data_IF_335267828323
#
_entry.id   IF_335267828323
#
_cell.length_a   1.000
_cell.length_b   1.000
_cell.length_c   1.000
_cell.angle_alpha   90.00
_cell.angle_beta   90.00
_cell.angle_gamma   90.00
#
_symmetry.space_group_name_H-M   'P 1'
#
loop_
_entity.id
_entity.type
_entity.pdbx_description
1 polymer ?
#
# COMPACT_ATOMS: atom_id res chain seq x y z
N UNK A 1 -7.45 0.27 -29.77
CA UNK A 1 -6.42 1.78 -29.58
C UNK A 1 -6.52 1.86 -27.79
N UNK A 2 -5.47 1.88 -27.00
CA UNK A 2 -5.08 2.45 -26.09
C UNK A 2 -6.35 3.65 -25.12
N UNK A 3 -6.92 3.87 -23.80
CA UNK A 3 -7.39 4.62 -23.77
C UNK A 3 -6.67 5.53 -22.88
N UNK A 4 -5.44 5.59 -22.88
CA UNK A 4 -4.17 6.20 -22.02
C UNK A 4 -3.20 5.72 -21.37
N UNK A 5 -2.50 5.90 -20.59
CA UNK A 5 -1.18 5.74 -20.75
C UNK A 5 -1.02 6.22 -19.39
N UNK A 6 -0.89 5.25 -18.22
CA UNK A 6 -0.78 5.51 -17.04
C UNK A 6 0.96 5.03 -16.00
N UNK A 7 1.41 5.37 -15.69
CA UNK A 7 2.77 5.51 -15.07
C UNK A 7 2.71 5.14 -13.39
N UNK A 8 2.80 3.63 -13.44
CA UNK A 8 3.11 2.57 -12.39
C UNK A 8 4.59 2.99 -11.63
N UNK A 9 4.77 3.85 -10.39
CA UNK A 9 5.87 3.64 -9.85
C UNK A 9 5.70 2.72 -8.78
N UNK A 10 7.19 1.44 -8.91
CA UNK A 10 6.98 0.59 -7.46
C UNK A 10 8.53 1.55 -6.87
N UNK A 11 8.07 2.00 -5.49
CA UNK A 11 9.56 2.46 -4.86
C UNK A 11 10.68 1.53 -4.23
N UNK A 12 11.67 1.44 -4.69
CA UNK A 12 12.32 0.25 -3.88
C UNK A 12 12.20 -1.34 -3.73
N UNK A 13 11.91 -2.05 -4.78
CA UNK A 13 11.31 -3.20 -5.19
C UNK A 13 12.15 -4.62 -4.84
N UNK A 14 13.63 -3.97 -4.97
CA UNK A 14 14.69 -4.81 -4.43
C UNK A 14 15.15 -4.77 -3.08
N UNK A 15 14.86 -3.90 -2.34
CA UNK A 15 15.37 -3.51 -1.15
C UNK A 15 13.71 -4.03 0.07
N UNK A 16 12.42 -3.65 -0.99
CA UNK A 16 11.58 -3.27 0.27
C UNK A 16 10.33 -4.71 -0.53
N UNK A 17 10.59 -6.02 -0.70
CA UNK A 17 9.81 -6.69 -1.56
C UNK A 17 9.64 -8.43 -0.96
N UNK A 18 9.96 -8.07 0.23
CA UNK A 18 10.02 -9.74 0.86
C UNK A 18 9.39 -10.40 1.19
N UNK A 19 8.32 -10.10 1.20
CA UNK A 19 6.33 -10.84 0.94
C UNK A 19 5.93 -10.35 -0.34
N UNK A 20 6.49 -10.63 -1.23
CA UNK A 20 5.50 -11.04 -2.23
C UNK A 20 5.25 -9.44 -2.59
N UNK A 21 5.35 -8.71 -2.48
CA UNK A 21 4.23 -7.18 -2.78
C UNK A 21 4.33 -6.59 -4.03
N UNK A 22 5.85 -7.21 -4.74
CA UNK A 22 5.79 -7.16 -6.52
C UNK A 22 4.91 -7.72 -7.49
N UNK A 23 3.61 -8.64 -6.47
CA UNK A 23 2.23 -9.31 -7.05
C UNK A 23 1.21 -7.91 -6.66
N UNK A 24 1.57 -7.06 -6.32
CA UNK A 24 0.44 -5.89 -6.02
C UNK A 24 0.84 -5.04 -7.40
N UNK A 25 2.20 -4.83 -7.69
CA UNK A 25 2.09 -4.05 -9.07
C UNK A 25 2.04 -4.57 -10.48
N UNK A 26 1.86 -6.12 -10.14
CA UNK A 26 2.06 -6.95 -11.36
C UNK A 26 0.08 -7.18 -11.65
N UNK A 27 -0.98 -6.99 -10.62
CA UNK A 27 -2.15 -6.91 -10.53
C UNK A 27 -2.15 -5.73 -11.27
N UNK A 28 -1.93 -4.33 -10.70
CA UNK A 28 -2.33 -2.87 -11.00
C UNK A 28 -1.81 -2.90 -12.26
N UNK A 29 -0.70 -3.19 -12.92
CA UNK A 29 -0.26 -3.52 -14.20
C UNK A 29 -1.68 -4.33 -15.17
N UNK A 30 -1.78 -5.46 -14.79
CA UNK A 30 -2.27 -6.22 -15.52
C UNK A 30 -3.99 -6.07 -15.36
N UNK A 31 -4.56 -5.28 -14.35
CA UNK A 31 -5.68 -3.98 -14.32
C UNK A 31 -6.01 -3.26 -15.19
N UNK A 32 -5.02 -2.13 -15.15
CA UNK A 32 -4.78 -1.10 -16.02
C UNK A 32 -5.02 -1.77 -17.62
N UNK A 33 -4.63 -3.09 -17.51
CA UNK A 33 -4.55 -3.46 -19.32
C UNK A 33 -5.66 -4.17 -19.55
N UNK A 34 -6.45 -4.90 -18.34
CA UNK A 34 -7.87 -5.42 -18.75
C UNK A 34 -9.07 -4.42 -18.50
N UNK A 35 -8.64 -2.92 -18.15
CA UNK A 35 -9.57 -1.88 -18.24
C UNK A 35 -9.44 -0.79 -19.68
N UNK A 36 -7.89 -1.40 -20.41
CA UNK A 36 -8.18 -1.03 -21.80
C UNK A 36 -7.12 0.35 -21.97
N UNK A 37 -5.98 0.35 -20.56
CA UNK A 37 -5.15 1.45 -20.49
C UNK A 37 -3.70 1.13 -20.78
N UNK A 38 -2.92 1.96 -21.26
CA UNK A 38 -1.49 1.67 -21.58
C UNK A 38 -0.92 1.75 -19.48
N UNK A 39 -0.29 0.05 -19.39
CA UNK A 39 0.32 0.21 -17.83
C UNK A 39 2.51 0.67 -18.38
N UNK A 40 2.54 1.27 -17.67
CA UNK A 40 4.43 1.27 -18.05
C UNK A 40 4.61 1.34 -16.69
N UNK A 41 5.52 0.78 -16.27
CA UNK A 41 5.98 0.50 -14.90
C UNK A 41 7.38 0.90 -14.80
N UNK A 42 8.02 1.72 -14.21
CA UNK A 42 8.70 2.47 -13.45
C UNK A 42 9.32 1.91 -12.03
N UNK A 43 10.44 1.41 -12.25
CA UNK A 43 11.27 1.22 -10.63
C UNK A 43 12.00 1.66 -10.32
N UNK A 44 11.94 2.31 -9.30
CA UNK A 44 12.80 3.34 -8.34
C UNK A 44 13.63 2.92 -7.31
N UNK A 45 14.75 2.77 -7.40
CA UNK A 45 16.38 2.38 -6.70
C UNK A 45 16.36 3.33 -6.41
N UNK A 46 17.62 3.28 -4.99
CA UNK A 46 18.49 4.22 -4.00
C UNK A 46 19.52 4.53 -5.17
N UNK A 47 19.67 5.83 -5.11
CA UNK A 47 20.71 6.64 -6.29
C UNK A 47 20.23 7.02 -7.60
N UNK A 48 18.98 6.55 -8.23
CA UNK A 48 18.33 6.56 -9.28
C UNK A 48 17.83 7.85 -9.15
N UNK A 49 17.28 8.78 -10.48
CA UNK A 49 16.26 9.82 -10.71
C UNK A 49 14.71 9.24 -10.19
N UNK A 50 14.40 9.69 -8.96
CA UNK A 50 12.38 9.41 -9.70
C UNK A 50 11.81 9.98 -10.78
N UNK A 51 10.70 8.97 -11.62
CA UNK A 51 10.25 9.36 -12.48
C UNK A 51 9.55 10.81 -12.23
N UNK A 52 9.60 11.51 -13.44
CA UNK A 52 8.80 13.13 -13.61
C UNK A 52 7.34 12.83 -13.71
N UNK A 53 6.78 11.42 -14.28
CA UNK A 53 5.69 11.24 -14.45
C UNK A 53 5.04 9.92 -13.32
N UNK A 54 4.39 10.75 -12.17
CA UNK A 54 4.02 9.00 -11.76
C UNK A 54 2.44 9.40 -11.09
N UNK A 55 2.25 8.48 -11.83
CA UNK A 55 0.06 8.67 -11.65
C UNK A 55 -0.25 7.88 -10.52
N UNK A 56 0.56 6.71 -10.33
CA UNK A 56 0.21 5.80 -8.85
C UNK A 56 1.68 5.53 -8.35
N UNK A 57 1.39 5.31 -7.00
CA UNK A 57 3.08 4.77 -6.54
C UNK A 57 2.93 3.38 -5.60
N UNK A 58 3.37 2.79 -5.65
CA UNK A 58 3.57 1.31 -4.76
C UNK A 58 4.80 1.32 -4.13
N UNK A 59 4.91 1.06 -2.84
CA UNK A 59 5.40 0.20 -1.91
C UNK A 59 5.57 -0.53 -0.88
N UNK A 60 6.49 -1.57 -1.50
CA UNK A 60 6.46 -3.18 -0.07
C UNK A 60 6.98 -2.87 1.42
N UNK A 61 6.86 -4.32 1.81
CA UNK A 61 7.34 -4.94 3.10
C UNK A 61 8.89 -4.74 3.13
N UNK A 62 10.07 -4.52 3.77
CA UNK A 62 11.45 -5.17 3.28
C UNK A 62 11.77 -5.12 5.57
N UNK A 63 12.68 -6.30 5.24
CA UNK A 63 13.03 -6.19 7.05
C UNK A 63 13.72 -4.95 7.37
N UNK A 64 14.29 -4.14 8.29
CA UNK A 64 14.67 -3.49 9.09
C UNK A 64 16.30 -3.12 8.74
N UNK A 65 16.69 -4.01 7.94
CA UNK A 65 17.76 -3.49 7.03
C UNK A 65 17.52 -2.84 5.25
N UNK A 66 16.41 -3.87 5.48
CA UNK A 66 16.24 -3.36 3.80
C UNK A 66 15.80 -1.48 4.15
N UNK A 67 14.99 -1.22 4.94
CA UNK A 67 14.71 -0.24 5.15
C UNK A 67 15.56 0.90 5.74
N UNK A 68 16.61 0.70 6.23
CA UNK A 68 17.93 1.60 6.36
C UNK A 68 18.58 1.62 4.90
N UNK A 69 18.52 0.63 4.16
CA UNK A 69 19.16 1.07 2.29
C UNK A 69 18.40 2.52 1.62
N UNK A 70 17.35 2.61 2.23
CA UNK A 70 16.16 3.25 1.09
C UNK A 70 15.87 4.77 1.87
N UNK A 71 16.72 4.76 3.51
CA UNK A 71 16.15 5.69 4.32
C UNK A 71 16.55 7.39 3.66
N UNK A 72 17.93 7.40 3.25
CA UNK A 72 18.68 8.39 2.42
C UNK A 72 18.49 8.58 1.11
N UNK A 73 17.56 7.95 0.26
CA UNK A 73 17.26 8.02 -0.43
C UNK A 73 15.46 8.52 -0.67
N UNK A 74 14.98 7.85 0.32
CA UNK A 74 13.36 8.28 0.56
C UNK A 74 13.59 9.70 1.27
N UNK A 75 14.05 10.09 1.99
CA UNK A 75 14.95 11.86 2.29
C UNK A 75 14.31 12.44 1.16
N UNK A 76 15.77 12.38 0.31
CA UNK A 76 15.88 12.82 -0.59
C UNK A 76 15.03 13.16 -1.93
N UNK A 77 14.05 12.20 -2.15
CA UNK A 77 12.83 11.97 -2.30
C UNK A 77 11.37 12.52 -2.11
N UNK A 78 11.81 12.75 -0.67
CA UNK A 78 10.56 13.27 0.25
C UNK A 78 9.76 14.22 -0.13
N UNK A 79 10.07 15.28 -0.28
CA UNK A 79 9.58 16.38 -0.51
C UNK A 79 8.67 16.11 -1.92
N UNK A 80 8.94 15.28 -3.10
CA UNK A 80 8.46 15.08 -4.58
C UNK A 80 7.44 14.36 -3.97
N UNK A 81 7.50 13.28 -3.18
CA UNK A 81 6.32 12.13 -2.35
C UNK A 81 5.68 13.19 -1.68
N UNK A 82 5.64 14.31 -0.68
CA UNK A 82 4.51 14.69 -0.05
C UNK A 82 4.24 15.41 -1.20
N UNK A 83 5.00 16.01 -2.27
CA UNK A 83 4.26 16.95 -2.80
C UNK A 83 2.85 16.02 -4.21
N UNK A 84 3.10 15.01 -4.76
CA UNK A 84 2.24 13.88 -4.87
C UNK A 84 1.07 13.42 -4.42
N UNK A 85 1.80 12.98 -2.87
CA UNK A 85 0.46 13.07 -2.02
C UNK A 85 -0.69 13.95 -2.07
N UNK A 86 -0.29 14.80 -2.05
CA UNK A 86 -0.78 16.41 -1.57
C UNK A 86 -1.78 16.86 -2.66
N UNK A 87 -1.02 16.59 -4.13
CA UNK A 87 -1.86 16.75 -5.04
C UNK A 87 -2.49 15.51 -5.62
N UNK A 88 -3.01 14.40 -4.80
CA UNK A 88 -3.77 13.68 -5.08
C UNK A 88 -3.75 12.31 -5.70
N UNK A 89 -2.35 12.16 -5.86
CA UNK A 89 -1.86 10.84 -6.00
C UNK A 89 -1.98 9.58 -5.36
N UNK A 90 -2.22 8.34 -6.38
CA UNK A 90 -2.60 7.35 -5.21
C UNK A 90 -1.52 6.71 -5.30
N UNK A 91 -1.47 6.38 -3.77
CA UNK A 91 -0.39 5.71 -2.72
C UNK A 91 -0.58 4.73 -2.37
N UNK A 92 -0.19 3.03 -2.51
CA UNK A 92 -0.19 1.65 -1.67
C UNK A 92 1.43 1.66 -1.36
N UNK A 93 1.35 1.89 0.13
CA UNK A 93 2.55 1.65 0.96
C UNK A 93 1.97 0.24 2.25
N UNK A 94 3.20 -0.75 1.99
CA UNK A 94 3.51 -2.25 2.33
C UNK A 94 4.02 -2.34 3.31
N UNK A 95 3.54 -2.42 4.67
CA UNK A 95 4.54 -2.51 5.80
C UNK A 95 5.50 -1.96 6.59
N UNK A 96 6.83 -1.96 5.59
CA UNK A 96 7.87 -1.10 6.04
C UNK A 96 7.97 0.46 5.51
N UNK A 97 7.11 0.14 4.16
CA UNK A 97 6.93 1.32 3.16
C UNK A 97 5.81 2.33 4.26
N UNK A 98 4.43 1.84 4.74
CA UNK A 98 3.66 2.08 5.03
C UNK A 98 4.35 3.04 6.86
N UNK A 99 4.87 1.72 7.41
CA UNK A 99 5.72 2.64 8.63
C UNK A 99 6.76 4.06 7.85
N UNK A 100 7.23 4.16 6.89
CA UNK A 100 8.56 5.35 6.42
C UNK A 100 7.71 6.14 6.08
N UNK A 101 6.55 5.83 5.46
CA UNK A 101 5.38 7.01 5.19
C UNK A 101 4.49 7.77 6.26
N UNK A 102 4.85 7.10 7.91
CA UNK A 102 4.60 7.87 8.69
C UNK A 102 5.50 9.05 9.14
N UNK A 103 5.07 9.16 10.58
CA UNK A 103 5.92 9.91 11.41
C UNK A 103 7.39 9.97 11.74
N UNK A 104 7.20 8.43 12.07
CA UNK A 104 8.87 7.90 12.37
C UNK A 104 8.10 6.08 12.75
N UNK A 105 9.43 5.82 12.21
CA UNK A 105 9.73 4.07 12.94
C UNK A 105 10.92 3.83 14.11
N UNK A 106 10.09 3.24 15.47
CA UNK A 106 11.34 2.77 16.15
C UNK A 106 11.37 1.59 16.43
N UNK A 107 12.58 1.36 16.23
CA UNK A 107 13.52 -0.50 16.21
C UNK A 107 13.00 -0.75 17.22
N UNK A 108 13.19 -1.68 17.47
CA UNK A 108 13.06 -2.92 18.72
C UNK A 108 13.89 -2.44 19.91
N UNK A 109 15.50 -1.93 19.12
CA UNK A 109 16.41 -1.13 19.99
C UNK A 109 16.36 -0.35 20.59
N UNK A 110 15.26 0.96 20.07
CA UNK A 110 14.85 2.01 20.16
C UNK A 110 15.71 2.92 19.19
N UNK A 111 16.23 2.63 18.25
CA UNK A 111 16.47 3.71 16.98
C UNK A 111 15.53 3.83 16.51
N UNK A 112 15.46 5.20 16.16
CA UNK A 112 14.52 5.85 15.35
C UNK A 112 14.66 6.29 14.40
N UNK A 113 13.60 5.79 13.29
CA UNK A 113 14.34 6.10 11.60
C UNK A 113 13.27 7.26 11.13
N UNK A 114 13.58 8.76 11.27
CA UNK A 114 12.24 9.36 10.59
C UNK A 114 11.78 8.81 8.86
N UNK A 115 10.40 9.44 9.53
CA UNK A 115 9.19 8.98 8.08
C UNK A 115 9.49 10.23 7.84
N UNK A 116 8.24 10.56 6.53
CA UNK A 116 8.08 11.53 5.64
C UNK A 116 6.49 12.12 6.42
N UNK A 117 5.80 11.54 7.56
CA UNK A 117 4.97 12.55 8.11
C UNK A 117 3.82 12.61 6.95
N UNK A 118 3.59 11.69 5.79
CA UNK A 118 2.42 12.05 5.12
C UNK A 118 1.25 10.79 5.28
N UNK A 119 1.56 10.24 6.42
CA UNK A 119 0.69 9.49 7.38
C UNK A 119 0.99 10.14 8.47
N UNK A 120 -0.23 10.28 9.53
CA UNK A 120 0.23 10.91 10.89
C UNK A 120 0.09 9.67 11.51
N UNK A 121 1.17 8.86 11.77
CA UNK A 121 1.47 7.69 12.07
C UNK A 121 2.78 7.10 13.20
N UNK A 122 2.77 6.66 14.09
CA UNK A 122 4.03 6.38 14.26
C UNK A 122 4.31 4.78 14.96
N UNK A 123 5.50 4.33 14.19
CA UNK A 123 5.32 3.09 14.44
C UNK A 123 6.58 2.68 15.49
N UNK A 124 6.62 1.54 16.56
CA UNK A 124 7.08 0.79 17.45
C UNK A 124 7.37 -0.59 17.04
N UNK A 125 8.50 -1.13 16.49
CA UNK A 125 8.72 -2.50 16.62
C UNK A 125 9.00 -3.30 17.85
N UNK A 126 8.06 -4.26 18.37
CA UNK A 126 8.25 -4.92 19.14
C UNK A 126 8.84 -6.45 18.79
N UNK A 127 9.06 -7.03 20.01
CA UNK A 127 9.52 -8.94 20.25
C UNK A 127 8.39 -9.46 19.80
N UNK A 128 7.44 -9.35 19.63
CA UNK A 128 6.40 -10.31 19.61
C UNK A 128 5.42 -9.81 17.95
N UNK A 129 5.54 -10.75 17.30
CA UNK A 129 4.80 -10.43 15.87
C UNK A 129 3.39 -10.55 16.00
N UNK A 130 2.75 -9.66 15.21
CA UNK A 130 1.29 -10.20 14.53
C UNK A 130 1.69 -10.84 13.59
N UNK A 131 1.02 -11.87 13.22
CA UNK A 131 0.87 -13.16 12.39
C UNK A 131 -0.84 -13.59 12.18
N UNK A 132 -0.89 -13.72 10.90
CA UNK A 132 -2.06 -14.39 10.76
C UNK A 132 -3.27 -13.74 9.33
N UNK A 133 -3.74 -14.89 8.94
CA UNK A 133 -5.32 -14.25 7.77
C UNK A 133 -5.89 -12.72 8.92
N UNK A 134 -6.12 -11.91 7.82
CA UNK A 134 -7.11 -10.72 8.27
C UNK A 134 -8.21 -10.76 7.21
N UNK A 135 -9.54 -10.18 7.85
CA UNK A 135 -10.46 -9.64 7.13
C UNK A 135 -10.74 -7.91 8.12
N UNK A 136 -10.77 -6.83 6.88
CA UNK A 136 -11.14 -5.80 7.17
C UNK A 136 -12.22 -5.09 6.75
N UNK A 137 -13.29 -4.60 7.46
CA UNK A 137 -14.57 -3.67 7.07
C UNK A 137 -13.71 -2.20 6.38
N UNK A 138 -13.96 -2.22 5.49
CA UNK A 138 -13.28 -0.34 4.33
C UNK A 138 -13.96 -0.20 3.84
N UNK A 139 -13.82 1.15 3.34
CA UNK A 139 -14.81 1.81 2.05
C UNK A 139 -14.75 1.01 0.75
N UNK A 140 -14.05 0.06 0.48
CA UNK A 140 -14.21 -0.80 -0.95
C UNK A 140 -14.85 -2.33 -0.47
N UNK A 141 -15.03 -2.19 0.19
CA UNK A 141 -16.05 -3.52 0.62
C UNK A 141 -15.06 -4.34 1.68
N UNK A 142 -15.40 -5.38 1.86
CA UNK A 142 -14.63 -6.78 2.62
C UNK A 142 -12.87 -6.71 2.00
N UNK A 143 -11.97 -6.28 2.60
CA UNK A 143 -10.84 -6.56 2.28
C UNK A 143 -9.98 -7.91 3.20
N UNK A 144 -9.34 -8.42 2.60
CA UNK A 144 -8.63 -9.64 3.07
C UNK A 144 -7.20 -9.64 2.86
N UNK A 145 -6.18 -10.29 3.76
CA UNK A 145 -4.82 -10.44 3.26
C UNK A 145 -4.06 -11.66 4.64
N UNK A 146 -2.46 -10.94 4.85
CA UNK A 146 -1.92 -11.68 5.87
C UNK A 146 -1.08 -10.71 6.33
N UNK A 147 -1.45 -10.88 7.57
CA UNK A 147 -0.15 -9.75 8.23
C UNK A 147 0.86 -10.68 9.19
N UNK A 148 1.98 -10.13 8.82
CA UNK A 148 3.06 -10.55 9.51
C UNK A 148 4.03 -9.48 9.74
N UNK A 149 4.05 -9.06 10.92
CA UNK A 149 4.68 -7.36 11.25
C UNK A 149 5.26 -7.63 12.83
N UNK A 150 6.00 -7.20 12.78
CA UNK A 150 6.46 -6.52 14.76
C UNK A 150 5.98 -5.32 15.09
N UNK A 151 5.42 -4.66 14.10
CA UNK A 151 6.12 -3.07 14.21
C UNK A 151 3.96 -2.86 14.92
N UNK A 152 4.04 -2.39 16.18
CA UNK A 152 2.98 -1.63 16.73
C UNK A 152 2.77 -0.20 16.25
N UNK A 153 1.85 -0.06 15.07
CA UNK A 153 1.55 1.35 15.05
C UNK A 153 0.45 2.32 15.20
N UNK A 154 0.94 3.32 15.93
CA UNK A 154 -0.43 3.77 16.49
C UNK A 154 -0.67 5.20 15.85
N UNK A 155 -2.04 5.31 15.75
CA UNK A 155 -2.27 6.69 15.19
C UNK A 155 -2.82 7.82 15.90
N UNK A 156 -2.38 8.91 14.93
CA UNK A 156 -2.02 10.04 15.51
C UNK A 156 -4.16 11.01 15.48
N UNK A 157 -3.93 12.02 16.33
CA UNK A 157 -5.40 12.54 16.49
C UNK A 157 -6.07 13.20 15.04
N UNK A 158 -6.81 11.83 14.31
CA UNK A 158 -8.13 12.59 13.54
C UNK A 158 -7.12 11.78 12.38
N UNK A 159 -5.96 11.04 12.41
CA UNK A 159 -5.62 10.19 11.39
C UNK A 159 -7.29 9.03 10.98
N UNK A 160 -7.12 8.63 10.01
CA UNK A 160 -7.89 7.88 9.40
C UNK A 160 -7.38 6.22 9.35
N UNK A 161 -8.42 5.70 10.24
CA UNK A 161 -7.63 3.94 9.70
C UNK A 161 -7.99 3.25 7.77
N UNK A 162 -7.10 2.74 7.58
CA UNK A 162 -7.55 2.36 6.04
C UNK A 162 -8.89 1.24 6.28
N UNK A 163 -9.22 0.58 7.53
CA UNK A 163 -10.20 -0.02 7.28
C UNK A 163 -10.26 -0.15 9.09
N UNK A 164 -11.34 -1.05 9.58
CA UNK A 164 -11.85 -1.56 10.65
C UNK A 164 -11.84 -2.99 10.42
N UNK A 165 -11.10 -4.17 11.97
CA UNK A 165 -10.63 -5.46 11.56
C UNK A 165 -11.80 -6.06 12.14
N UNK A 166 -12.63 -6.94 11.56
CA UNK A 166 -13.18 -8.07 11.32
C UNK A 166 -12.62 -9.30 12.16
N UNK A 167 -11.46 -9.62 12.00
CA UNK A 167 -10.42 -10.71 12.22
C UNK A 167 -9.09 -10.32 11.90
N UNK A 168 -8.38 -10.53 12.89
CA UNK A 168 -7.12 -10.41 12.67
C UNK A 168 -6.49 -9.15 14.19
N UNK A 169 -5.17 -8.81 13.99
CA UNK A 169 -4.80 -7.62 14.96
C UNK A 169 -4.41 -6.26 14.51
N UNK A 170 -4.39 -6.44 13.26
CA UNK A 170 -4.62 -4.87 12.79
C UNK A 170 -3.20 -3.74 12.87
N UNK A 171 -3.37 -2.70 13.09
CA UNK A 171 -2.06 -1.93 13.40
C UNK A 171 -1.31 -2.27 14.86
N UNK A 172 -1.89 -2.49 15.80
CA UNK A 172 -1.27 -2.98 17.27
C UNK A 172 -1.82 -3.87 18.06
N UNK A 173 -2.88 -4.91 17.45
CA UNK A 173 -3.48 -6.21 18.31
C UNK A 173 -4.49 -5.55 19.18
N UNK A 174 -4.58 -3.89 19.64
CA UNK A 174 -5.35 -3.62 20.33
C UNK A 174 -6.55 -2.07 20.23
N UNK A 175 -6.86 -1.55 19.17
CA UNK A 175 -7.76 -0.27 18.69
C UNK A 175 -8.61 -1.36 17.31
N UNK A 176 -8.42 -2.68 16.82
CA UNK A 176 -9.27 -3.07 16.30
C UNK A 176 -9.32 -2.29 14.89
N UNK A 177 -8.23 -1.34 14.81
CA UNK A 177 -7.94 -0.65 13.19
C UNK A 177 -6.79 -1.65 12.17
N UNK A 178 -7.37 -1.40 11.63
CA UNK A 178 -5.64 -1.45 10.37
C UNK A 178 -5.67 -0.73 9.16
N UNK A 179 -3.88 -0.21 9.09
CA UNK A 179 -3.50 0.47 8.28
C UNK A 179 -3.80 2.24 8.60
N UNK A 180 -3.48 3.06 7.84
CA UNK A 180 -4.12 4.37 7.50
C UNK A 180 -4.17 4.77 6.28
N UNK A 181 -5.26 6.43 6.05
CA UNK A 181 -5.46 6.57 4.82
C UNK A 181 -5.33 8.21 5.01
N UNK A 182 -4.42 8.59 4.08
CA UNK A 182 -4.96 10.48 4.30
C UNK A 182 -4.88 10.94 2.41
N UNK A 183 -5.98 11.57 2.23
CA UNK A 183 -6.59 11.76 0.86
C UNK A 183 -6.52 9.96 0.15
N UNK A 184 -5.52 10.08 -1.11
CA UNK A 184 -5.48 8.67 -1.73
C UNK A 184 -4.28 7.96 -1.57
N UNK A 185 -3.69 7.93 -0.13
CA UNK A 185 -2.29 7.44 -0.07
C UNK A 185 -3.00 6.33 1.74
N UNK A 186 -2.69 5.18 1.06
CA UNK A 186 -3.24 3.91 1.73
C UNK A 186 -1.89 3.46 2.38
N UNK A 187 -2.03 3.43 3.46
CA UNK A 187 -0.78 2.30 4.60
C UNK A 187 -1.54 1.28 4.73
N UNK A 188 -1.12 -0.04 5.04
CA UNK A 188 -1.61 -1.39 5.15
C UNK A 188 -0.52 -2.31 5.33
N UNK A 189 -0.60 -3.21 6.68
CA UNK A 189 -0.12 -4.38 6.99
C UNK A 189 -0.31 -5.45 6.02
N UNK A 190 -1.36 -5.63 5.44
CA UNK A 190 -1.76 -6.67 4.69
C UNK A 190 -0.70 -7.13 3.35
N UNK A 191 0.12 -7.69 4.01
CA UNK A 191 0.43 -9.01 2.32
C UNK A 191 -0.39 -10.18 1.97
N UNK A 192 0.35 -10.70 1.13
CA UNK A 192 -0.86 -11.73 0.13
C UNK A 192 -0.05 -11.81 -0.97
N UNK A 193 0.65 -10.87 -2.09
CA UNK A 193 0.16 -9.61 -1.76
C UNK A 193 -1.54 -9.04 -1.18
N UNK A 194 -1.48 -7.72 -0.82
CA UNK A 194 -3.29 -7.63 -0.99
C UNK A 194 -3.78 -7.60 -2.01
N UNK A 195 -3.44 -6.72 -3.43
CA UNK A 195 -4.52 -6.34 -4.31
C UNK A 195 -5.11 -7.42 -5.18
N UNK A 196 -4.38 -8.66 -5.63
CA UNK A 196 -5.12 -9.65 -5.86
C UNK A 196 -5.86 -10.71 -5.48
N UNK A 197 -6.43 -10.37 -4.40
CA UNK A 197 -7.92 -10.99 -3.51
C UNK A 197 -8.89 -10.02 -3.36
N UNK A 198 -8.53 -8.39 -4.14
CA UNK A 198 -9.38 -7.56 -3.17
C UNK A 198 -9.60 -6.49 -4.68
N UNK A 199 -10.06 -6.74 -5.69
CA UNK A 199 -10.07 -6.14 -7.12
C UNK A 199 -10.85 -5.01 -7.04
N UNK A 200 -11.69 -4.54 -5.98
CA UNK A 200 -12.50 -3.15 -5.63
C UNK A 200 -11.74 -2.10 -5.02
N UNK A 201 -10.45 -2.79 -4.43
CA UNK A 201 -9.61 -1.52 -3.71
C UNK A 201 -8.58 -1.16 -5.25
N UNK A 202 -8.44 -2.64 -5.87
CA UNK A 202 -7.19 -2.45 -6.68
C UNK A 202 -7.94 -1.69 -8.03
N UNK A 203 -8.91 -1.36 -8.17
CA UNK A 203 -9.72 -0.77 -9.06
C UNK A 203 -9.99 0.96 -8.52
N UNK A 204 -10.26 0.96 -7.15
CA UNK A 204 -10.18 2.23 -7.01
C UNK A 204 -9.08 3.19 -6.84
N UNK A 205 -7.52 2.39 -6.59
CA UNK A 205 -6.08 3.03 -7.07
C UNK A 205 -5.98 3.23 -8.31
N UNK A 206 -6.69 2.80 -9.25
CA UNK A 206 -6.76 2.52 -10.56
C UNK A 206 -7.05 3.92 -10.68
N UNK A 207 -8.69 3.53 -10.88
CA UNK A 207 -9.50 4.87 -11.16
C UNK A 207 -9.37 6.30 -10.72
N UNK A 208 -8.10 6.36 -9.40
CA UNK A 208 -7.91 7.73 -9.24
C UNK A 208 -6.51 7.91 -10.05
N UNK A 209 -5.76 7.10 -10.14
CA UNK A 209 -4.45 7.46 -11.07
C UNK A 209 -4.98 7.58 -12.48
N UNK A 210 -6.10 7.18 -12.93
CA UNK A 210 -6.16 7.34 -14.77
C UNK A 210 -7.04 8.37 -14.48
N UNK A 211 -8.33 9.01 -13.89
CA UNK A 211 -8.60 10.55 -13.75
C UNK A 211 -7.33 11.52 -13.74
N UNK A 212 -6.66 11.48 -12.53
CA UNK A 212 -5.47 12.38 -13.16
C UNK A 212 -4.55 12.31 -14.19
N UNK A 213 -4.29 11.34 -14.45
CA UNK A 213 -3.61 11.19 -15.86
C UNK A 213 -3.99 11.63 -16.96
N UNK A 214 -5.07 11.61 -17.17
CA UNK A 214 -6.14 12.09 -18.22
C UNK A 214 -6.97 12.83 -18.18
N UNK A 215 -7.22 13.24 -17.16
CA UNK A 215 -8.14 14.27 -16.63
C UNK A 215 -9.62 13.82 -17.47
N UNK A 216 -10.12 12.67 -17.34
CA UNK A 216 -10.83 12.19 -17.77
C UNK A 216 -11.76 10.86 -17.21
N UNK A 217 -12.98 10.50 -16.78
CA UNK A 217 -13.31 9.62 -15.72
C UNK A 217 -13.06 8.59 -16.16
N UNK A 218 -12.80 6.84 -15.07
CA UNK A 218 -12.56 6.49 -15.35
C UNK A 218 -13.48 5.08 -16.11
N UNK A 219 -12.93 4.52 -17.19
CA UNK A 219 -14.17 3.80 -17.93
C UNK A 219 -14.08 2.34 -17.62
N UNK A 220 -14.13 1.68 -16.46
CA UNK A 220 -14.43 0.43 -16.43
C UNK A 220 -14.41 -0.89 -17.22
N UNK A 221 -13.20 -1.36 -18.14
CA UNK A 221 -14.00 -2.25 -18.69
C UNK A 221 -13.91 -3.67 -17.74
N UNK A 222 -14.34 -4.74 -18.11
CA UNK A 222 -15.25 -6.14 -17.74
C UNK A 222 -13.89 -7.39 -16.98
N UNK A 223 -13.07 -7.16 -16.62
CA UNK A 223 -11.86 -8.11 -15.99
C UNK A 223 -13.23 -9.11 -15.38
N UNK A 224 -12.59 -10.32 -15.61
CA UNK A 224 -12.98 -11.61 -14.76
C UNK A 224 -12.55 -11.87 -13.52
N UNK A 225 -13.14 -11.37 -12.52
CA UNK A 225 -13.12 -11.30 -10.71
C UNK A 225 -13.49 -12.52 -10.45
N UNK A 226 -13.66 -13.57 -11.01
CA UNK A 226 -14.36 -14.96 -10.49
C UNK A 226 -13.49 -15.32 -9.57
N UNK A 227 -11.99 -15.83 -9.59
CA UNK A 227 -11.39 -16.69 -8.53
C UNK A 227 -10.76 -15.13 -8.01
N UNK A 228 -10.28 -14.48 -7.74
CA UNK A 228 -10.43 -13.15 -6.92
C UNK A 228 -11.45 -13.08 -5.62
N UNK A 229 -12.14 -13.03 -5.99
CA UNK A 229 -13.89 -13.36 -4.84
C UNK A 229 -13.79 -14.72 -4.78
N UNK A 230 -13.79 -15.48 -5.13
CA UNK A 230 -13.40 -16.88 -4.39
C UNK A 230 -12.65 -16.87 -3.28
N UNK A 231 -11.17 -16.22 -3.76
CA UNK A 231 -10.37 -16.15 -2.99
C UNK A 231 -10.72 -15.51 -1.67
N UNK A 232 -11.32 -14.65 -1.76
CA UNK A 232 -11.60 -13.42 -0.71
C UNK A 232 -13.24 -14.12 -0.06
N UNK A 233 -13.75 -14.46 -0.43
CA UNK A 233 -14.92 -15.11 0.18
C UNK A 233 -14.79 -16.07 1.01
N UNK A 234 -13.66 -16.75 0.60
CA UNK A 234 -13.12 -18.32 1.50
C UNK A 234 -12.57 -17.49 2.42
N UNK A 235 -11.53 -16.84 2.54
CA UNK A 235 -11.36 -16.14 4.11
C UNK A 235 -12.22 -15.66 4.67
N UNK A 236 -13.04 -14.79 3.96
CA UNK A 236 -14.08 -14.28 5.04
C UNK A 236 -15.11 -15.47 5.55
N UNK A 237 -15.81 -16.34 4.87
CA UNK A 237 -16.31 -17.61 5.56
C UNK A 237 -15.24 -17.90 6.70
N UNK A 238 -14.17 -18.29 6.47
CA UNK A 238 -13.14 -19.39 7.42
C UNK A 238 -13.41 -18.48 8.60
N UNK A 239 -13.09 -17.36 8.49
CA UNK A 239 -12.79 -16.28 9.76
C UNK A 239 -13.56 -15.66 10.32
N UNK A 240 -15.27 -15.38 10.08
CA UNK A 240 -16.18 -14.61 10.32
C UNK A 240 -17.33 -15.08 10.30
N UNK A 241 -17.49 -15.70 9.53
CA UNK A 241 -18.71 -16.93 9.23
C UNK A 241 -18.54 -18.69 10.20
#
# INVERSE_FOLDING_TARGET
MSKGRINLVHIYPREMSIYGDLGNTRCLASRLRWHGYEAVVHQHHPGTEFPEDAHLVVGGGGQDSGQARVEADLERNGDRLKALAADGTPMLMICGMYQLFGNAFITVEGRSLPGLGILDVTTRGNAKRMIGPVVLDTEFGEVVGYENHSGSTVLGEGQKPFGTVRSGMGNNGTDQTEGATTGNVFGSYLHGPILPANPAFADALIARAVERATGRAFEPGTPDDTLADQARLRQVRRLVG
#
